data_IF_356719138702
#
_entry.id   IF_356719138702
#
_cell.length_a   1.000
_cell.length_b   1.000
_cell.length_c   1.000
_cell.angle_alpha   90.00
_cell.angle_beta   90.00
_cell.angle_gamma   90.00
#
_symmetry.space_group_name_H-M   'P 1'
#
loop_
_entity.id
_entity.type
_entity.pdbx_description
1 polymer ?
#
# COMPACT_ATOMS: atom_id res chain seq x y z
N UNK A 1 19.35 16.62 0.93
CA UNK A 1 19.83 15.84 2.06
C UNK A 1 18.74 14.61 1.68
N UNK A 2 19.77 13.51 2.01
CA UNK A 2 19.11 12.07 1.85
C UNK A 2 18.38 11.45 3.58
N UNK A 3 17.20 11.16 2.98
CA UNK A 3 16.75 10.79 4.46
C UNK A 3 17.20 9.49 5.14
N UNK A 4 18.06 10.11 6.80
CA UNK A 4 18.08 8.55 7.32
C UNK A 4 17.18 7.90 8.56
N UNK A 5 17.51 7.34 8.91
CA UNK A 5 17.16 6.72 10.42
C UNK A 5 17.39 7.82 11.44
N UNK A 6 17.84 8.50 11.06
CA UNK A 6 18.63 9.61 12.08
C UNK A 6 17.88 10.49 12.60
N UNK A 7 16.95 10.88 11.45
CA UNK A 7 16.09 11.95 10.89
C UNK A 7 14.69 11.60 11.64
N UNK A 8 14.47 10.11 11.94
CA UNK A 8 12.77 9.49 12.21
C UNK A 8 12.87 9.57 13.96
N UNK A 9 11.66 10.20 14.48
CA UNK A 9 11.77 10.03 15.74
C UNK A 9 10.19 8.96 15.82
N UNK A 10 10.03 7.77 16.16
CA UNK A 10 9.09 6.64 16.59
C UNK A 10 7.77 7.80 17.53
N UNK A 11 6.12 7.67 17.03
CA UNK A 11 5.47 7.48 17.91
C UNK A 11 5.09 6.02 18.71
N UNK A 12 4.09 5.11 17.64
CA UNK A 12 3.52 4.17 17.88
C UNK A 12 3.87 3.51 17.07
N UNK A 13 3.48 2.24 17.24
CA UNK A 13 3.40 0.94 15.70
C UNK A 13 1.60 1.21 15.89
N UNK A 14 1.69 1.04 14.56
CA UNK A 14 0.29 0.96 13.54
C UNK A 14 -0.34 -0.41 13.40
N UNK A 15 0.11 -1.10 12.93
CA UNK A 15 0.32 -2.52 12.37
C UNK A 15 1.52 -3.40 12.00
N UNK A 16 1.65 -4.52 12.95
CA UNK A 16 2.53 -5.63 12.53
C UNK A 16 1.96 -6.77 11.53
N UNK A 17 2.91 -7.30 10.64
CA UNK A 17 3.04 -8.17 10.04
C UNK A 17 3.98 -9.33 9.97
N UNK A 18 3.90 -10.29 9.11
CA UNK A 18 4.94 -11.16 9.26
C UNK A 18 5.97 -10.81 8.20
N UNK A 19 5.75 -9.43 7.21
CA UNK A 19 6.19 -9.17 6.23
C UNK A 19 7.21 -7.97 6.74
N UNK A 20 6.40 -6.96 7.42
CA UNK A 20 6.67 -5.12 7.91
C UNK A 20 6.22 -5.22 9.33
N UNK A 21 6.68 -3.65 9.63
CA UNK A 21 6.07 -3.19 11.13
C UNK A 21 5.78 -1.74 10.57
N UNK A 22 4.47 -1.15 10.32
CA UNK A 22 3.83 0.02 10.16
C UNK A 22 4.24 1.19 11.31
N UNK A 23 5.22 2.23 11.52
CA UNK A 23 4.89 2.90 12.81
C UNK A 23 4.11 4.47 11.99
N UNK A 24 3.70 4.99 13.16
CA UNK A 24 3.72 6.09 13.08
C UNK A 24 5.02 6.99 13.66
N UNK A 25 5.02 7.92 13.10
CA UNK A 25 6.71 8.41 13.54
C UNK A 25 6.67 10.38 13.05
N UNK A 26 7.45 10.74 13.48
CA UNK A 26 7.51 12.30 13.16
C UNK A 26 9.10 12.46 12.09
N UNK A 27 9.20 13.20 10.97
CA UNK A 27 9.91 13.64 10.57
C UNK A 27 10.34 15.12 10.23
N UNK A 28 11.06 16.18 11.23
CA UNK A 28 11.51 17.62 11.25
C UNK A 28 9.73 18.16 11.35
N UNK A 29 9.26 17.46 12.38
CA UNK A 29 7.93 17.82 13.29
C UNK A 29 6.83 17.44 12.29
N UNK A 30 6.84 17.11 11.22
CA UNK A 30 5.74 16.42 10.37
C UNK A 30 5.63 14.97 10.46
N UNK A 31 4.22 14.96 10.71
CA UNK A 31 3.42 13.25 10.86
C UNK A 31 3.85 12.75 9.35
N UNK A 32 4.30 11.45 9.57
CA UNK A 32 4.48 10.48 8.64
C UNK A 32 4.64 9.18 9.32
N UNK A 33 3.98 7.92 7.71
CA UNK A 33 4.33 6.43 8.12
C UNK A 33 5.31 6.20 7.74
N UNK A 34 6.52 5.28 8.65
CA UNK A 34 7.48 4.71 8.64
C UNK A 34 7.02 2.98 8.27
N UNK A 35 6.97 2.64 6.98
CA UNK A 35 6.76 0.98 7.15
C UNK A 35 8.05 0.15 6.81
N UNK A 36 8.39 -0.34 7.60
CA UNK A 36 9.58 -1.26 7.63
C UNK A 36 9.20 -2.23 7.57
N UNK A 37 10.47 -3.40 6.35
CA UNK A 37 10.61 -4.60 6.10
C UNK A 37 11.39 -5.72 6.26
N UNK A 38 10.77 -6.73 7.17
CA UNK A 38 11.82 -7.79 7.03
C UNK A 38 12.55 -7.95 5.77
N UNK A 39 13.81 -8.16 5.18
CA UNK A 39 14.29 -8.85 4.72
C UNK A 39 14.48 -10.03 4.36
N UNK A 40 14.32 -10.57 3.02
CA UNK A 40 14.72 -11.44 3.00
C UNK A 40 15.29 -12.41 1.77
N UNK A 41 16.30 -12.78 1.72
CA UNK A 41 16.76 -13.74 0.07
C UNK A 41 16.10 -14.23 -0.49
N UNK A 42 16.36 -14.00 -1.49
CA UNK A 42 15.27 -14.43 -2.70
C UNK A 42 16.29 -15.98 -2.47
N UNK A 43 14.94 -17.04 -2.36
CA UNK A 43 15.36 -18.53 -2.80
C UNK A 43 14.80 -18.95 -3.79
N UNK A 44 15.54 -20.07 -4.58
CA UNK A 44 15.55 -20.69 -6.09
C UNK A 44 14.13 -21.23 -6.19
N UNK A 45 13.20 -21.07 -4.79
CA UNK A 45 11.69 -21.13 -5.12
C UNK A 45 10.86 -20.37 -5.95
N UNK A 46 11.47 -18.85 -5.62
CA UNK A 46 11.21 -17.89 -5.90
C UNK A 46 10.75 -17.61 -7.73
N UNK A 47 9.56 -17.28 -7.83
CA UNK A 47 9.11 -16.80 -9.59
C UNK A 47 9.90 -16.12 -10.15
N UNK A 48 10.78 -16.70 -11.09
CA UNK A 48 11.91 -15.48 -11.62
C UNK A 48 10.98 -14.39 -11.82
N UNK A 49 10.23 -14.37 -12.96
CA UNK A 49 9.06 -13.46 -13.31
C UNK A 49 8.62 -12.44 -12.81
N UNK A 50 8.55 -12.27 -10.67
CA UNK A 50 8.12 -10.93 -10.49
C UNK A 50 8.85 -10.48 -9.32
N UNK A 51 9.40 -9.27 -9.00
CA UNK A 51 9.38 -8.98 -7.82
C UNK A 51 8.59 -9.61 -6.65
N UNK A 52 9.13 -10.04 -5.65
CA UNK A 52 8.96 -10.53 -4.06
C UNK A 52 9.22 -10.13 -2.98
N UNK A 53 10.30 -9.28 -3.11
CA UNK A 53 10.87 -8.39 -2.29
C UNK A 53 9.28 -7.11 -2.15
N UNK A 54 8.74 -7.27 -0.78
CA UNK A 54 7.84 -6.03 -0.39
C UNK A 54 8.39 -4.67 -0.64
N UNK A 55 9.64 -4.74 -0.03
CA UNK A 55 10.14 -3.31 -0.48
C UNK A 55 10.20 -2.95 -1.57
N UNK A 56 10.66 -3.37 -2.68
CA UNK A 56 11.56 -3.61 -3.92
C UNK A 56 9.83 -3.20 -4.50
N UNK A 57 9.09 -3.98 -4.24
CA UNK A 57 7.65 -3.71 -4.91
C UNK A 57 6.51 -2.33 -4.25
N UNK A 58 6.81 -1.86 -3.48
CA UNK A 58 6.11 -0.73 -3.14
C UNK A 58 7.09 0.49 -2.96
N UNK A 59 8.56 0.76 -2.98
CA UNK A 59 9.19 1.68 -2.84
C UNK A 59 8.95 2.26 -4.72
N UNK A 60 9.08 0.71 -5.31
CA UNK A 60 9.64 1.40 -7.09
C UNK A 60 8.05 1.73 -7.54
N UNK A 61 6.98 1.46 -7.31
CA UNK A 61 5.86 1.51 -7.41
C UNK A 61 5.35 3.10 -6.78
N UNK A 62 5.67 3.27 -5.58
CA UNK A 62 5.79 4.86 -5.67
C UNK A 62 6.63 5.99 -6.02
N UNK A 63 7.90 5.39 -6.07
CA UNK A 63 8.88 6.30 -7.35
C UNK A 63 8.10 6.87 -8.60
N UNK A 64 7.41 5.84 -9.26
CA UNK A 64 6.89 5.70 -10.50
C UNK A 64 5.19 6.98 -10.30
N UNK A 65 4.50 6.43 -8.86
CA UNK A 65 3.47 7.26 -8.66
C UNK A 65 3.69 8.72 -8.66
N UNK A 66 5.11 8.75 -8.41
CA UNK A 66 5.37 10.58 -7.41
C UNK A 66 5.56 10.71 -8.50
N UNK A 67 6.67 10.24 -9.78
CA UNK A 67 7.04 10.65 -11.05
C UNK A 67 5.82 11.42 -11.72
N UNK A 68 4.89 10.43 -12.13
CA UNK A 68 3.43 10.82 -12.75
C UNK A 68 2.78 11.38 -12.05
N UNK A 69 2.88 12.24 -10.74
CA UNK A 69 2.48 13.20 -10.05
C UNK A 69 0.53 12.12 -9.19
N UNK A 70 0.64 11.32 -9.41
CA UNK A 70 -0.62 10.93 -8.77
C UNK A 70 -0.51 11.06 -6.96
N UNK A 71 0.81 10.93 -6.38
CA UNK A 71 0.54 11.50 -5.17
C UNK A 71 0.11 13.14 -5.05
N UNK A 72 1.06 13.79 -5.84
CA UNK A 72 0.38 15.62 -6.02
C UNK A 72 -1.14 15.50 -6.20
N UNK A 73 -2.04 14.32 -6.77
CA UNK A 73 -3.24 14.44 -6.78
C UNK A 73 -4.18 13.97 -5.31
N UNK A 74 -3.40 13.23 -4.64
CA UNK A 74 -3.92 12.94 -3.07
C UNK A 74 -4.79 11.36 -3.83
N UNK A 75 -4.47 10.79 -4.76
CA UNK A 75 -5.26 9.74 -5.07
C UNK A 75 -4.02 7.98 -4.87
N UNK A 76 -2.99 8.56 -3.98
CA UNK A 76 -2.49 7.58 -3.12
C UNK A 76 -1.77 8.20 -2.08
N UNK A 77 -0.64 7.91 -0.78
CA UNK A 77 -0.40 8.60 0.10
C UNK A 77 1.01 8.97 -0.88
N UNK A 78 1.24 10.67 -0.31
CA UNK A 78 2.72 11.27 -0.88
C UNK A 78 3.76 10.55 -0.66
N UNK A 79 4.71 10.35 -1.21
CA UNK A 79 6.29 9.70 -0.86
C UNK A 79 7.04 10.01 -0.61
N UNK A 80 8.09 9.97 0.64
CA UNK A 80 9.20 10.89 1.27
C UNK A 80 10.01 10.31 0.85
N UNK A 81 10.23 8.99 0.67
CA UNK A 81 11.83 8.14 0.27
C UNK A 81 11.49 7.43 0.63
N UNK A 82 13.10 6.13 0.90
CA UNK A 82 13.37 5.04 1.61
C UNK A 82 14.92 5.15 2.39
N UNK A 83 14.60 4.56 3.48
CA UNK A 83 15.48 4.36 4.27
C UNK A 83 15.96 3.10 3.96
N UNK A 84 17.49 2.60 3.69
CA UNK A 84 18.32 1.58 3.59
C UNK A 84 19.18 1.16 4.68
N UNK A 85 18.85 -0.16 5.30
CA UNK A 85 19.94 -1.04 5.92
C UNK A 85 20.19 -0.43 6.90
N UNK A 86 18.97 -0.81 7.46
CA UNK A 86 18.75 0.25 8.70
C UNK A 86 19.21 -1.12 10.22
N UNK A 87 20.28 -0.17 11.15
CA UNK A 87 20.71 -1.49 12.24
C UNK A 87 19.33 -1.19 13.27
N UNK A 88 18.94 -2.15 13.38
CA UNK A 88 17.34 -2.51 14.46
C UNK A 88 18.23 -1.98 16.12
N UNK A 89 19.37 -2.27 15.92
CA UNK A 89 19.70 -2.09 16.95
C UNK A 89 20.08 -0.59 18.11
N UNK A 90 20.00 0.48 16.38
CA UNK A 90 19.91 1.39 17.13
C UNK A 90 18.59 2.47 17.64
N UNK A 91 17.02 1.33 17.25
CA UNK A 91 16.04 1.77 17.47
C UNK A 91 15.38 1.12 18.03
N UNK A 92 15.94 0.98 18.95
CA UNK A 92 14.84 -0.08 20.46
C UNK A 92 14.25 0.83 21.13
N UNK A 93 12.91 0.14 21.76
CA UNK A 93 12.45 -0.68 21.43
C UNK A 93 11.76 -1.08 20.13
N UNK A 94 11.61 -0.02 19.29
CA UNK A 94 10.38 -0.19 18.12
C UNK A 94 10.95 -1.21 16.92
N UNK A 95 12.49 -1.46 17.03
CA UNK A 95 13.01 -2.59 16.00
C UNK A 95 13.28 -3.83 16.05
N UNK A 96 12.59 -4.23 17.32
CA UNK A 96 12.83 -5.60 18.61
C UNK A 96 12.46 -6.49 17.13
N UNK A 97 11.47 -6.48 16.52
CA UNK A 97 11.46 -7.59 15.61
C UNK A 97 12.31 -7.51 14.67
N UNK A 98 12.88 -6.98 14.47
CA UNK A 98 13.99 -6.72 13.33
C UNK A 98 15.19 -7.74 13.59
N UNK A 99 15.43 -7.52 14.86
CA UNK A 99 16.63 -8.50 15.08
C UNK A 99 17.58 -9.58 15.52
N UNK A 100 16.53 -10.31 14.80
CA UNK A 100 17.04 -11.78 14.36
C UNK A 100 16.90 -12.12 12.99
N UNK A 101 16.67 -10.81 12.00
CA UNK A 101 16.35 -10.98 10.75
C UNK A 101 17.94 -11.26 10.16
N UNK A 102 17.91 -12.01 8.92
CA UNK A 102 19.45 -12.26 8.48
C UNK A 102 20.52 -10.76 7.86
N UNK A 103 18.75 -10.12 7.02
CA UNK A 103 19.69 -8.67 6.60
C UNK A 103 18.94 -7.82 7.23
N UNK A 104 19.76 -6.73 7.14
CA UNK A 104 18.98 -4.88 7.95
C UNK A 104 17.49 -4.88 7.47
N UNK A 105 16.61 -4.55 7.54
CA UNK A 105 15.54 -3.82 7.30
C UNK A 105 16.01 -2.91 6.39
N UNK A 106 14.77 -2.47 5.29
CA UNK A 106 14.68 -1.36 4.61
C UNK A 106 13.19 -0.80 4.96
N UNK A 107 13.17 0.32 4.52
CA UNK A 107 12.19 1.35 5.21
C UNK A 107 11.13 2.10 3.84
N UNK A 108 9.66 2.45 4.06
CA UNK A 108 9.84 3.44 3.29
C UNK A 108 9.04 4.87 4.06
N UNK A 109 9.25 5.96 3.62
CA UNK A 109 8.46 6.90 4.25
C UNK A 109 7.35 7.24 3.78
N UNK A 110 6.16 7.41 4.32
CA UNK A 110 5.43 7.75 3.09
C UNK A 110 4.29 8.92 3.99
N UNK A 111 3.21 9.69 3.55
CA UNK A 111 2.32 10.25 4.42
C UNK A 111 1.41 9.58 5.07
N UNK A 112 1.42 10.16 6.43
CA UNK A 112 0.05 10.22 7.55
C UNK A 112 -1.17 10.63 6.93
N UNK A 113 -2.06 9.51 7.23
CA UNK A 113 -3.19 10.74 6.54
C UNK A 113 -4.56 10.05 7.66
N UNK A 114 -4.66 11.08 8.72
CA UNK A 114 -5.68 10.74 9.81
C UNK A 114 -7.56 10.07 9.19
N UNK A 115 -7.84 9.78 10.41
CA UNK A 115 -9.30 9.38 10.08
C UNK A 115 -9.52 8.37 8.49
N UNK A 116 -8.50 7.33 8.79
CA UNK A 116 -8.33 6.94 6.84
C UNK A 116 -9.51 5.51 7.27
N UNK A 117 -10.88 5.53 6.46
CA UNK A 117 -11.09 3.98 6.68
C UNK A 117 -11.44 3.13 5.79
N UNK A 118 -11.62 2.07 5.47
CA UNK A 118 -11.89 1.34 4.61
C UNK A 118 -13.15 1.00 3.70
N UNK A 119 -13.07 1.31 2.34
CA UNK A 119 -14.14 1.50 1.75
C UNK A 119 -15.01 -0.41 2.67
N UNK A 120 -16.61 0.37 2.70
CA UNK A 120 -17.48 -0.48 3.59
C UNK A 120 -18.59 -0.12 2.79
N UNK A 121 -19.89 -0.61 3.70
CA UNK A 121 -21.36 0.06 3.86
C UNK A 121 -21.82 1.28 4.88
N UNK A 122 -20.35 1.78 5.20
CA UNK A 122 -20.97 2.72 6.00
C UNK A 122 -19.88 3.61 5.53
N UNK A 123 -19.00 3.62 4.57
CA UNK A 123 -18.29 4.76 3.81
C UNK A 123 -18.51 4.43 2.29
N UNK A 124 -19.75 3.54 1.47
CA UNK A 124 -20.07 3.62 0.67
C UNK A 124 -20.90 4.80 0.01
N UNK A 125 -20.60 5.06 -1.46
CA UNK A 125 -21.34 5.74 -2.56
C UNK A 125 -20.87 5.59 -3.64
N UNK A 126 -21.93 5.89 -4.56
CA UNK A 126 -21.53 5.85 -5.81
C UNK A 126 -20.02 6.80 -6.32
N UNK A 127 -20.23 7.79 -6.07
CA UNK A 127 -18.58 8.22 -5.93
C UNK A 127 -17.67 8.04 -5.57
N UNK A 128 -17.34 7.13 -4.19
CA UNK A 128 -16.29 6.81 -4.24
C UNK A 128 -15.72 5.42 -4.55
N UNK A 129 -17.09 4.93 -5.22
CA UNK A 129 -17.00 4.09 -6.06
C UNK A 129 -16.32 3.93 -7.49
N UNK A 130 -16.74 4.98 -8.17
CA UNK A 130 -16.37 5.31 -9.34
C UNK A 130 -15.39 6.24 -9.26
N UNK A 131 -14.52 6.67 -8.01
CA UNK A 131 -13.28 7.50 -7.88
C UNK A 131 -12.33 6.44 -7.87
N UNK A 132 -12.78 5.52 -7.21
CA UNK A 132 -11.46 4.09 -6.51
C UNK A 132 -11.18 3.73 -8.13
N UNK A 133 -12.18 3.43 -9.10
CA UNK A 133 -12.00 3.23 -10.12
C UNK A 133 -11.18 3.90 -10.87
N UNK A 134 -11.32 4.68 -11.09
CA UNK A 134 -10.58 6.06 -12.32
C UNK A 134 -9.17 6.16 -11.57
N UNK A 135 -8.90 6.02 -10.10
CA UNK A 135 -7.63 5.92 -9.92
C UNK A 135 -6.67 4.91 -10.01
N UNK A 136 -7.86 3.50 -9.33
CA UNK A 136 -6.90 2.23 -10.20
C UNK A 136 -6.85 2.36 -12.02
N UNK A 137 -7.23 2.50 -12.48
CA UNK A 137 -7.39 2.91 -14.13
C UNK A 137 -5.71 3.93 -14.24
N UNK A 138 -5.63 4.60 -13.63
CA UNK A 138 -4.74 5.85 -13.51
C UNK A 138 -3.23 5.21 -12.84
N UNK A 139 -3.52 4.50 -12.19
CA UNK A 139 -2.02 3.47 -11.35
C UNK A 139 -2.08 2.72 -12.64
N UNK A 140 -2.81 1.75 -13.08
CA UNK A 140 -2.88 1.26 -14.60
C UNK A 140 -2.40 1.91 -15.62
N UNK A 141 -2.81 3.16 -15.98
CA UNK A 141 -2.51 3.94 -16.74
C UNK A 141 -0.54 4.40 -16.73
N UNK A 142 -0.03 4.01 -15.55
CA UNK A 142 1.63 4.36 -15.33
C UNK A 142 1.85 2.86 -15.64
N UNK A 143 1.69 1.82 -15.77
CA UNK A 143 2.26 0.90 -15.69
C UNK A 143 2.64 -0.50 -14.21
N UNK A 144 1.55 0.35 -13.41
CA UNK A 144 1.98 -0.31 -12.01
C UNK A 144 0.42 -1.35 -12.22
N UNK A 145 0.85 -2.55 -11.79
CA UNK A 145 -0.36 -3.44 -11.36
C UNK A 145 -0.17 -3.50 -10.02
N UNK A 146 -1.41 -3.74 -9.30
CA UNK A 146 -1.15 -3.37 -7.69
C UNK A 146 -1.27 -4.60 -6.97
N UNK A 147 -1.45 -5.77 -7.90
CA UNK A 147 -1.38 -7.36 -6.86
C UNK A 147 -1.81 -7.56 -5.35
N UNK A 148 -2.60 -6.59 -5.20
CA UNK A 148 -3.37 -6.64 -4.03
C UNK A 148 -4.66 -5.75 -3.87
N UNK A 149 -5.26 -6.53 -5.00
CA UNK A 149 -6.78 -4.85 -4.49
C UNK A 149 -7.66 -5.32 -3.71
N UNK A 150 -7.36 -5.54 -2.74
CA UNK A 150 -8.76 -5.86 -1.47
C UNK A 150 -9.15 -4.89 -1.61
N UNK A 151 -10.42 -4.65 -0.50
CA UNK A 151 -11.06 -3.45 0.46
C UNK A 151 -9.98 -2.82 1.03
N UNK A 152 -10.19 -3.06 1.86
CA UNK A 152 -8.59 -2.98 2.92
C UNK A 152 -7.43 -2.09 2.78
N UNK A 153 -7.04 -2.04 1.06
CA UNK A 153 -6.54 -1.17 0.24
C UNK A 153 -6.83 -0.42 -0.48
N UNK A 154 -8.54 -0.04 -0.08
CA UNK A 154 -9.01 0.87 -0.70
C UNK A 154 -9.98 2.25 0.00
N UNK A 155 -9.35 3.36 0.46
CA UNK A 155 -9.27 3.79 1.25
C UNK A 155 -10.22 5.35 1.27
N UNK A 156 -10.64 5.59 2.28
CA UNK A 156 -11.42 6.87 2.06
C UNK A 156 -11.67 8.03 3.27
N UNK A 157 -11.20 9.14 3.46
CA UNK A 157 -11.26 9.94 4.61
C UNK A 157 -12.74 10.31 4.85
N UNK A 158 -13.59 10.13 5.88
CA UNK A 158 -15.13 10.59 6.28
C UNK A 158 -15.08 11.82 5.87
N UNK A 159 -14.93 12.52 6.68
CA UNK A 159 -14.75 14.12 6.94
C UNK A 159 -14.10 14.86 5.22
N UNK A 160 -13.58 13.97 4.67
CA UNK A 160 -13.31 14.99 3.37
C UNK A 160 -13.54 13.81 2.29
N UNK A 161 -13.22 14.36 1.05
CA UNK A 161 -13.77 13.73 -0.18
C UNK A 161 -12.21 12.84 -0.66
N UNK A 162 -11.96 12.88 -0.14
CA UNK A 162 -10.62 11.93 -0.13
C UNK A 162 -11.08 10.55 -0.31
N UNK A 163 -10.20 9.93 -1.67
CA UNK A 163 -9.84 8.69 -2.03
C UNK A 163 -8.80 8.16 -2.13
N UNK A 164 -8.17 6.85 -2.17
CA UNK A 164 -7.34 6.74 -2.10
C UNK A 164 -7.07 5.70 -2.22
N UNK A 165 -6.19 4.56 -2.98
CA UNK A 165 -5.46 3.23 -2.93
C UNK A 165 -3.86 3.16 -1.84
N UNK A 166 -4.09 2.45 -1.32
CA UNK A 166 -2.91 2.25 -0.63
C UNK A 166 -1.98 0.57 -0.44
N UNK A 167 -1.05 0.36 0.33
CA UNK A 167 -0.25 -0.78 0.20
C UNK A 167 -0.34 -1.22 -1.34
N UNK A 168 1.14 -0.88 -1.81
CA UNK A 168 1.40 -1.20 -3.05
C UNK A 168 3.28 -2.62 -2.93
N UNK A 169 2.69 -3.39 -1.80
CA UNK A 169 3.54 -4.05 -1.55
C UNK A 169 3.39 -5.41 -2.56
N UNK A 170 2.95 -5.49 -2.68
CA UNK A 170 2.73 -6.90 -4.12
C UNK A 170 2.52 -6.21 -5.65
N UNK A 171 2.43 -5.15 -5.48
CA UNK A 171 2.74 -4.42 -7.07
C UNK A 171 3.84 -4.81 -7.62
N UNK A 172 3.69 -5.07 -9.20
CA UNK A 172 4.20 -4.95 -10.10
C UNK A 172 4.49 -3.99 -11.16
N UNK A 173 5.96 -3.29 -11.04
CA UNK A 173 6.17 -1.93 -11.90
C UNK A 173 6.55 -2.27 -13.02
N UNK A 174 6.06 -2.40 -14.10
CA UNK A 174 6.61 -2.96 -15.47
C UNK A 174 6.85 -1.85 -16.28
N UNK A 175 8.18 -2.20 -17.01
CA UNK A 175 8.92 -1.35 -17.90
C UNK A 175 7.87 -1.40 -19.31
N UNK A 176 7.73 -0.51 -20.32
CA UNK A 176 6.96 -0.25 -21.38
C UNK A 176 6.84 -1.65 -22.08
N UNK A 177 8.16 -2.02 -21.94
CA UNK A 177 8.35 -3.75 -22.95
C UNK A 177 8.20 -4.76 -22.39
N UNK A 178 7.47 -4.59 -20.74
CA UNK A 178 7.02 -5.96 -20.22
C UNK A 178 6.00 -5.62 -19.99
N UNK A 179 5.12 -5.18 -20.84
CA UNK A 179 3.42 -4.43 -20.24
C UNK A 179 2.61 -6.10 -20.41
N UNK A 180 2.31 -6.77 -19.15
CA UNK A 180 1.39 -7.74 -18.80
C UNK A 180 -0.14 -7.45 -18.95
N UNK A 181 -0.66 -7.33 -20.46
CA UNK A 181 -2.13 -6.67 -20.12
C UNK A 181 -3.02 -7.76 -19.46
N UNK A 182 -2.83 -9.15 -19.69
CA UNK A 182 -3.82 -10.07 -18.94
C UNK A 182 -3.77 -9.57 -17.48
N UNK A 183 -2.02 -9.25 -16.56
CA UNK A 183 -2.78 -9.10 -15.09
C UNK A 183 -3.58 -8.16 -14.70
N UNK A 184 -3.52 -6.77 -15.44
CA UNK A 184 -4.21 -5.70 -15.55
C UNK A 184 -5.63 -5.84 -15.77
N UNK A 185 -5.45 -6.66 -16.69
CA UNK A 185 -7.24 -6.89 -17.06
C UNK A 185 -8.19 -7.50 -16.27
N UNK A 186 -7.00 -8.63 -15.60
CA UNK A 186 -7.74 -9.85 -14.41
C UNK A 186 -7.77 -8.95 -13.08
N UNK A 187 -7.06 -7.89 -13.00
CA UNK A 187 -7.25 -6.85 -11.73
C UNK A 187 -8.63 -6.48 -11.49
N UNK A 188 -8.41 -5.73 -13.15
CA UNK A 188 -9.43 -4.75 -13.37
C UNK A 188 -11.24 -5.53 -13.12
N UNK A 189 -10.99 -6.67 -14.15
CA UNK A 189 -12.33 -7.43 -13.21
C UNK A 189 -12.37 -7.98 -11.88
N UNK A 190 -11.49 -8.50 -11.09
CA UNK A 190 -11.98 -8.86 -10.02
C UNK A 190 -12.88 -7.18 -9.22
N UNK A 191 -11.64 -6.24 -9.22
CA UNK A 191 -12.35 -5.03 -8.80
C UNK A 191 -13.59 -4.82 -9.16
N UNK A 192 -13.80 -5.10 -10.64
CA UNK A 192 -15.17 -4.65 -10.98
C UNK A 192 -16.28 -5.27 -10.40
N UNK A 193 -15.90 -6.95 -9.91
CA UNK A 193 -16.47 -7.74 -9.51
C UNK A 193 -17.26 -7.70 -8.17
N UNK A 194 -16.11 -7.24 -7.58
CA UNK A 194 -16.41 -6.83 -5.94
C UNK A 194 -16.81 -5.30 -5.97
N UNK A 195 -16.86 -4.20 -6.36
CA UNK A 195 -17.70 -3.03 -6.56
C UNK A 195 -19.51 -3.14 -7.03
N UNK A 196 -19.68 -4.48 -7.83
CA UNK A 196 -20.95 -4.54 -8.20
C UNK A 196 -21.71 -5.24 -6.99
N UNK A 197 -20.82 -5.80 -6.85
CA UNK A 197 -21.06 -7.09 -5.31
C UNK A 197 -21.47 -6.24 -4.05
N UNK A 198 -21.08 -4.93 -4.18
CA UNK A 198 -20.52 -4.13 -2.89
C UNK A 198 -21.74 -3.25 -2.82
N UNK A 199 -22.26 -2.94 -4.35
CA UNK A 199 -23.40 -1.78 -4.34
C UNK A 199 -24.71 -2.84 -4.29
N UNK A 200 -24.87 -4.20 -4.56
CA UNK A 200 -25.76 -4.85 -4.08
C UNK A 200 -25.96 -5.33 -2.58
N UNK A 201 -25.02 -5.22 -2.08
CA UNK A 201 -24.85 -5.46 -0.43
C UNK A 201 -25.41 -3.97 0.18
N UNK A 202 -24.99 -2.72 -0.36
CA UNK A 202 -25.17 -1.73 0.23
C UNK A 202 -26.61 -1.33 -0.10
N UNK A 203 -27.28 -1.69 -0.88
CA UNK A 203 -28.81 -1.82 -1.36
C UNK A 203 -29.51 -2.94 -0.44
N UNK A 204 -28.84 -4.09 -0.08
CA UNK A 204 -29.62 -4.78 0.73
C UNK A 204 -28.96 -4.96 2.31
N UNK A 205 -28.47 -3.71 2.66
CA UNK A 205 -28.27 -2.76 3.96
C UNK A 205 -27.52 -3.87 4.47
N UNK A 206 -26.41 -5.05 4.32
CA UNK A 206 -25.81 -6.42 4.87
C UNK A 206 -24.91 -6.63 4.10
N UNK A 207 -23.91 -7.07 4.63
CA UNK A 207 -22.62 -7.40 3.48
C UNK A 207 -23.22 -9.37 3.57
N UNK A 208 -22.90 -9.67 2.64
CA UNK A 208 -23.50 -11.08 2.16
C UNK A 208 -22.66 -11.41 0.91
N UNK A 209 -22.66 -10.71 -0.60
CA UNK A 209 -21.60 -11.00 -1.51
C UNK A 209 -19.92 -10.69 -1.41
N UNK A 210 -19.88 -9.43 -0.72
CA UNK A 210 -18.37 -8.72 -0.52
C UNK A 210 -17.62 -9.78 0.38
N UNK A 211 -18.76 -10.76 1.17
CA UNK A 211 -18.18 -11.53 2.70
C UNK A 211 -16.20 -12.14 2.50
N UNK A 212 -16.29 -12.82 1.21
CA UNK A 212 -15.24 -13.16 1.10
C UNK A 212 -13.66 -11.72 0.78
N UNK A 213 -14.14 -11.10 -0.09
CA UNK A 213 -13.00 -9.85 0.33
C UNK A 213 -12.74 -8.90 1.22
N UNK A 214 -13.71 -9.34 2.37
CA UNK A 214 -13.29 -8.60 3.07
C UNK A 214 -12.71 -9.77 4.28
N UNK A 215 -13.11 -11.24 4.59
CA UNK A 215 -12.95 -11.94 5.50
C UNK A 215 -12.32 -12.83 5.59
N UNK A 216 -11.69 -13.66 3.76
CA UNK A 216 -11.18 -14.88 2.99
C UNK A 216 -10.05 -14.56 3.02
N UNK A 217 -9.44 -13.31 2.43
CA UNK A 217 -8.06 -13.04 1.70
C UNK A 217 -7.30 -12.29 2.87
N UNK A 218 -7.03 -12.23 3.77
CA UNK A 218 -6.54 -11.62 4.76
C UNK A 218 -4.85 -12.14 4.76
#
# INVERSE_FOLDING_TARGET
MELTIADITFIQVLKESDSSTIFQVTVQGKLCVLKVYHSAKRSYADPPNREIDPFICESTAYHRLKEYGLCRQGVVPDFYGVIKGIDPTSCQPFLKRFLKDELFPNAILIEYIPDLHEIDLSTFSDYRIATLRTILESIHGVGIYHGDPYPRNMMVQKYTKRVLWIDFDHAQTFSERKWNSQWIEDEKEMVNEFFDALIEDYNDGKISRTWPYYYTYL
#
